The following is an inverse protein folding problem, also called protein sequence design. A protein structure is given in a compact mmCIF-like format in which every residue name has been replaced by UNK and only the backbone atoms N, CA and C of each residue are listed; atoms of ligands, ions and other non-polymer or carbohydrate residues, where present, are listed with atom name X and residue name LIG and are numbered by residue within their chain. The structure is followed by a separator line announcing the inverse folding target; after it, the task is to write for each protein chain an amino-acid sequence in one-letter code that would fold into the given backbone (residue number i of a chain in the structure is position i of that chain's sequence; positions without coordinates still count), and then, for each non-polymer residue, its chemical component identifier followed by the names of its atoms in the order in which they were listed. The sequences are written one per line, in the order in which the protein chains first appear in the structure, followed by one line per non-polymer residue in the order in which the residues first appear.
data_IF_885086321026
#
_entry.id   IF_885086321026
#
_cell.length_a   1.000
_cell.length_b   1.000
_cell.length_c   1.000
_cell.angle_alpha   90.00
_cell.angle_beta   90.00
_cell.angle_gamma   90.00
#
_symmetry.space_group_name_H-M   'P 1'
#
loop_
_entity.id
_entity.type
_entity.pdbx_description
1 polymer ?
#
# COMPACT_ATOMS: atom_id res chain seq x y z
N UNK A 1 16.56 19.81 3.50
CA UNK A 1 16.85 18.44 2.85
C UNK A 1 15.76 17.67 3.69
N UNK A 2 15.59 18.04 4.97
CA UNK A 2 14.61 17.34 5.22
C UNK A 2 12.99 17.61 5.19
N UNK A 3 12.62 18.52 5.31
CA UNK A 3 11.83 19.04 4.85
C UNK A 3 11.27 18.72 3.50
N UNK A 4 11.74 18.38 2.76
CA UNK A 4 12.02 18.00 1.23
C UNK A 4 11.48 16.55 0.98
N UNK A 5 12.13 15.63 1.93
CA UNK A 5 11.65 14.20 1.69
C UNK A 5 10.00 14.54 2.71
N UNK A 6 9.93 15.15 3.58
CA UNK A 6 8.80 15.10 4.36
C UNK A 6 7.56 15.85 3.38
N UNK A 7 8.10 16.78 2.62
CA UNK A 7 6.76 16.73 1.29
C UNK A 7 6.80 15.28 0.37
N UNK A 8 7.99 14.94 0.13
CA UNK A 8 7.64 13.66 -1.05
C UNK A 8 6.80 12.89 -0.05
N UNK A 9 7.07 12.38 0.65
CA UNK A 9 6.26 11.48 1.34
C UNK A 9 4.76 11.81 1.69
N UNK A 10 4.82 13.05 2.19
CA UNK A 10 3.08 13.37 1.93
C UNK A 10 2.50 13.02 0.73
N UNK A 11 3.00 14.08 -0.61
CA UNK A 11 2.69 13.41 -1.94
C UNK A 11 2.58 12.17 -2.26
N UNK A 12 3.44 11.47 -1.58
CA UNK A 12 3.01 9.28 -1.83
C UNK A 12 2.36 8.87 -1.11
N UNK A 13 1.74 9.69 0.21
CA UNK A 13 0.66 9.39 1.13
C UNK A 13 -0.99 9.56 0.05
N UNK A 14 -0.75 10.64 -0.24
CA UNK A 14 -1.86 11.40 -1.02
C UNK A 14 -2.35 10.42 -2.14
N UNK A 15 -1.01 10.74 -3.29
CA UNK A 15 -1.21 9.41 -4.65
C UNK A 15 -1.61 8.07 -4.03
N UNK A 16 -1.23 7.61 -2.87
CA UNK A 16 -1.41 5.84 -2.81
C UNK A 16 -2.97 6.04 -2.39
N UNK A 17 -3.11 6.89 -1.61
CA UNK A 17 -4.48 7.00 -0.77
C UNK A 17 -5.61 6.76 -2.32
N UNK A 18 -5.20 8.20 -3.45
CA UNK A 18 -6.15 7.98 -4.42
C UNK A 18 -5.89 6.67 -5.24
N UNK A 19 -4.79 6.04 -5.49
CA UNK A 19 -4.99 4.81 -6.15
C UNK A 19 -5.43 3.65 -5.83
N UNK A 20 -5.79 3.53 -3.83
CA UNK A 20 -6.25 2.69 -2.79
C UNK A 20 -7.74 2.63 -3.75
N UNK A 21 -8.22 4.07 -3.40
CA UNK A 21 -9.57 4.61 -3.96
C UNK A 21 -10.00 4.31 -5.14
N UNK A 22 -9.09 4.10 -6.00
CA UNK A 22 -9.66 3.67 -7.25
C UNK A 22 -9.87 2.49 -7.95
N UNK A 23 -8.58 1.44 -7.03
CA UNK A 23 -8.61 0.21 -7.11
C UNK A 23 -9.77 -0.29 -6.88
N UNK A 24 -10.47 0.17 -5.47
CA UNK A 24 -11.42 -0.49 -4.48
C UNK A 24 -12.87 0.04 -5.16
N UNK A 25 -13.25 1.15 -6.15
CA UNK A 25 -14.41 1.47 -6.55
C UNK A 25 -14.17 1.29 -7.86
N UNK A 26 -13.19 0.36 -8.39
CA UNK A 26 -13.29 0.04 -9.56
C UNK A 26 -13.75 -1.64 -9.30
N UNK A 27 -12.89 -2.16 -8.12
CA UNK A 27 -13.42 -3.54 -7.87
C UNK A 27 -15.09 -3.81 -7.56
N UNK A 28 -15.26 -2.35 -6.66
CA UNK A 28 -17.13 -2.87 -6.64
C UNK A 28 -17.71 -2.43 -8.12
N UNK A 29 -16.99 -1.26 -8.87
CA UNK A 29 -18.31 -1.32 -10.05
C UNK A 29 -18.05 -2.22 -11.16
N UNK A 30 -16.97 -2.63 -11.03
CA UNK A 30 -16.93 -3.40 -12.72
C UNK A 30 -16.88 -5.04 -12.14
N UNK A 31 -16.51 -5.42 -11.02
CA UNK A 31 -15.95 -6.68 -10.90
C UNK A 31 -17.46 -7.09 -10.05
N UNK A 32 -17.71 -6.49 -8.71
CA UNK A 32 -18.92 -7.07 -7.99
C UNK A 32 -20.41 -6.42 -8.33
N UNK A 33 -20.13 -5.35 -9.74
CA UNK A 33 -21.33 -5.10 -10.02
C UNK A 33 -22.60 -4.28 -9.01
N UNK A 34 -21.82 -4.28 -7.79
CA UNK A 34 -22.50 -3.54 -6.90
C UNK A 34 -23.24 -2.15 -7.04
N UNK A 35 -22.60 -1.89 -8.10
CA UNK A 35 -22.81 -0.34 -8.82
C UNK A 35 -21.41 0.84 -8.09
N UNK A 36 -21.61 2.15 -8.38
CA UNK A 36 -20.73 2.98 -7.88
C UNK A 36 -21.31 3.37 -6.38
N UNK A 37 -20.42 2.89 -5.54
CA UNK A 37 -20.21 3.73 -4.02
C UNK A 37 -18.78 3.98 -3.98
N UNK A 38 -19.04 5.25 -2.77
CA UNK A 38 -18.14 6.45 -2.71
C UNK A 38 -17.31 5.69 -1.23
N UNK A 39 -16.21 4.03 -0.87
CA UNK A 39 -15.43 4.40 -0.27
C UNK A 39 -14.53 4.99 0.64
N UNK A 40 -14.19 6.07 0.34
CA UNK A 40 -13.71 7.26 0.65
C UNK A 40 -14.14 8.02 1.82
N UNK A 41 -13.08 7.83 2.51
CA UNK A 41 -13.24 8.51 3.99
C UNK A 41 -13.42 10.27 3.75
N UNK A 42 -14.44 10.92 4.54
CA UNK A 42 -14.91 12.10 4.86
C UNK A 42 -15.57 12.59 3.22
N UNK A 43 -15.79 11.52 2.75
CA UNK A 43 -16.48 11.62 0.94
C UNK A 43 -15.45 12.27 -0.16
N UNK A 44 -14.32 12.06 0.41
CA UNK A 44 -12.98 12.14 -0.39
C UNK A 44 -12.84 10.92 -1.42
N UNK A 45 -12.23 11.47 -2.72
CA UNK A 45 -11.77 10.18 -3.52
C UNK A 45 -9.92 9.52 -2.77
N UNK A 46 -10.18 9.34 -1.51
CA UNK A 46 -9.20 8.81 -1.08
C UNK A 46 -9.24 7.23 0.16
N UNK A 47 -8.62 6.76 -0.15
CA UNK A 47 -8.43 5.80 1.33
C UNK A 47 -7.55 5.35 2.02
N UNK A 48 -7.29 6.81 3.22
CA UNK A 48 -5.93 6.79 4.28
C UNK A 48 -5.19 5.53 4.44
N UNK A 49 -5.36 3.92 4.55
CA UNK A 49 -5.54 2.81 4.86
C UNK A 49 -4.33 2.59 3.62
N UNK A 50 -4.55 3.16 2.69
CA UNK A 50 -3.34 2.65 0.93
C UNK A 50 -2.77 3.60 1.42
N UNK A 51 -2.93 4.67 1.58
CA UNK A 51 -1.14 5.94 2.27
C UNK A 51 -0.91 5.08 3.07
N UNK A 52 -1.29 4.57 4.05
CA UNK A 52 0.02 4.56 5.56
C UNK A 52 0.26 2.89 5.06
N UNK A 53 -0.37 2.09 4.48
CA UNK A 53 0.41 0.45 4.02
C UNK A 53 1.59 1.02 2.79
N UNK A 54 1.27 1.86 1.97
CA UNK A 54 2.43 2.28 0.96
C UNK A 54 3.81 2.60 1.48
N UNK A 55 3.17 3.30 2.39
CA UNK A 55 4.44 4.39 3.38
C UNK A 55 5.03 3.44 4.13
N UNK A 56 4.33 2.53 4.43
CA UNK A 56 5.42 1.87 5.63
C UNK A 56 5.93 0.71 4.77
N UNK A 57 5.76 0.32 3.58
CA UNK A 57 6.34 -0.57 2.70
C UNK A 57 7.84 0.32 2.20
N UNK A 58 7.11 1.59 1.76
CA UNK A 58 8.55 2.33 1.39
C UNK A 58 10.13 2.72 2.63
N UNK A 59 9.29 2.36 3.74
CA UNK A 59 10.14 3.15 4.90
C UNK A 59 10.26 2.06 4.89
N UNK A 60 10.45 0.73 5.45
CA UNK A 60 11.31 -0.66 5.38
C UNK A 60 11.47 -1.02 4.70
N UNK A 61 11.41 -1.10 3.32
CA UNK A 61 11.51 -2.13 2.34
C UNK A 61 12.26 -1.86 1.25
N UNK A 62 11.96 -0.50 0.57
CA UNK A 62 12.25 0.03 -0.54
C UNK A 62 13.45 0.17 -0.65
N UNK A 63 14.48 0.57 0.50
CA UNK A 63 15.88 0.77 0.40
C UNK A 63 16.54 -0.50 0.19
N UNK A 64 16.17 -1.59 0.78
CA UNK A 64 16.54 -3.08 0.00
C UNK A 64 17.24 -3.19 -1.74
N UNK A 65 15.95 -2.75 -2.20
CA UNK A 65 15.67 -2.78 -3.72
C UNK A 65 16.32 -1.52 -4.54
N UNK A 66 16.13 -0.23 -3.79
CA UNK A 66 16.52 0.69 -4.46
C UNK A 66 18.12 0.79 -4.83
N UNK A 67 18.02 1.27 -6.23
CA UNK A 67 19.52 1.29 -6.87
C UNK A 67 20.21 0.53 -6.99
N UNK A 68 19.89 -0.79 -6.84
CA UNK A 68 20.54 -2.15 -6.77
C UNK A 68 20.34 -2.61 -8.54
N UNK A 69 21.42 -3.76 -8.69
CA UNK A 69 21.59 -3.70 -10.24
C UNK A 69 20.56 -5.25 -10.27
N UNK A 70 19.89 -5.15 -11.41
CA UNK A 70 18.88 -6.13 -11.66
C UNK A 70 18.88 -7.53 -11.40
N UNK A 71 19.73 -8.26 -11.59
CA UNK A 71 20.14 -9.37 -11.28
C UNK A 71 19.86 -9.42 -9.74
N UNK A 72 20.32 -8.66 -8.63
CA UNK A 72 20.37 -8.21 -7.18
C UNK A 72 18.95 -8.15 -7.39
N UNK A 73 17.93 -7.45 -7.75
CA UNK A 73 16.65 -7.11 -7.34
C UNK A 73 15.52 -8.21 -7.86
N UNK A 74 16.29 -9.23 -8.76
CA UNK A 74 15.31 -10.18 -9.07
C UNK A 74 15.17 -11.23 -8.03
N UNK A 75 16.59 -11.43 -7.63
CA UNK A 75 17.05 -12.40 -6.34
C UNK A 75 16.30 -11.96 -5.25
N UNK A 76 15.69 -10.95 -4.90
CA UNK A 76 15.55 -10.76 -3.76
C UNK A 76 14.00 -10.58 -3.95
N UNK A 77 13.49 -10.96 -5.04
CA UNK A 77 11.77 -10.63 -5.07
C UNK A 77 11.25 -11.79 -3.99
N UNK A 78 11.62 -13.33 -3.80
CA UNK A 78 11.06 -13.95 -2.98
C UNK A 78 11.18 -13.38 -1.04
N UNK A 79 12.52 -12.55 -1.15
CA UNK A 79 12.43 -12.08 0.14
C UNK A 79 11.48 -10.63 0.41
N UNK A 80 11.31 -9.88 -0.63
CA UNK A 80 10.22 -8.84 -0.14
C UNK A 80 9.01 -9.65 -0.18
N UNK A 81 8.89 -10.33 -1.58
CA UNK A 81 7.10 -11.15 -0.88
C UNK A 81 6.88 -11.12 0.60
N UNK A 82 7.92 -12.02 1.27
CA UNK A 82 7.74 -12.53 2.61
C UNK A 82 7.80 -11.42 3.48
N UNK A 83 8.79 -10.57 3.07
CA UNK A 83 8.83 -9.13 4.38
C UNK A 83 7.45 -8.18 4.01
N UNK A 84 6.95 -7.99 2.84
CA UNK A 84 5.81 -7.18 2.53
C UNK A 84 4.67 -8.06 3.07
N UNK A 85 4.44 -9.65 2.89
CA UNK A 85 3.27 -10.43 3.61
C UNK A 85 3.16 -10.09 4.87
N UNK A 86 4.22 -10.75 5.95
CA UNK A 86 4.31 -10.34 7.10
C UNK A 86 4.24 -9.09 8.19
N UNK A 87 4.80 -7.66 6.99
CA UNK A 87 4.55 -6.95 7.53
C UNK A 87 3.21 -6.27 7.68
N UNK A 88 2.13 -6.55 6.25
CA UNK A 88 0.83 -5.94 6.30
C UNK A 88 0.00 -7.36 6.81
N UNK A 89 0.26 -8.44 7.18
CA UNK A 89 -0.66 -9.43 8.17
C UNK A 89 -0.17 -8.75 9.53
N UNK A 90 0.87 -8.43 9.99
CA UNK A 90 0.71 -8.06 11.55
C UNK A 90 0.30 -6.64 11.33
N UNK A 91 0.29 -5.31 10.27
CA UNK A 91 -0.85 -4.69 10.40
C UNK A 91 -2.40 -5.16 10.30
N UNK A 92 -2.27 -5.31 9.66
CA UNK A 92 -4.09 -6.00 9.19
C UNK A 92 -4.18 -6.64 10.55
N UNK A 93 -3.86 -7.47 11.24
CA UNK A 93 -3.91 -7.80 13.02
C UNK A 93 -4.33 -6.84 13.84
N UNK A 94 -3.07 -5.65 13.94
CA UNK A 94 -3.08 -4.77 14.81
C UNK A 94 -4.57 -3.82 14.77
N UNK A 95 -4.86 -3.34 13.41
CA UNK A 95 -5.80 -2.76 12.91
C UNK A 95 -6.90 -3.74 13.50
N UNK A 96 -6.97 -4.89 13.17
CA UNK A 96 -7.88 -5.61 13.65
C UNK A 96 -8.33 -5.23 15.13
N UNK A 97 -7.68 -5.55 15.90
CA UNK A 97 -7.56 -4.56 17.79
C UNK A 97 -8.07 -3.51 17.58
N UNK A 98 -7.29 -3.16 16.68
CA UNK A 98 -7.99 -1.71 17.59
C UNK A 98 -9.19 -1.15 16.60
N UNK A 99 -9.71 -1.54 15.55
CA UNK A 99 -10.92 -1.50 15.16
C UNK A 99 -12.16 -2.26 16.22
N UNK A 100 -11.89 -3.15 16.54
CA UNK A 100 -12.77 -3.65 18.09
C UNK A 100 -12.81 -2.92 19.13
N UNK A 101 -11.31 -2.11 19.54
CA UNK A 101 -11.03 -1.67 20.10
C UNK A 101 -12.25 -0.17 20.29
N UNK A 102 -11.97 0.52 19.29
CA UNK A 102 -12.70 1.77 18.74
C UNK A 102 -14.01 1.55 18.34
N UNK A 103 -14.62 0.80 17.68
CA UNK A 103 -16.07 0.48 16.74
C UNK A 103 -16.43 -0.93 17.62
N UNK A 104 -15.95 -2.04 18.30
CA UNK A 104 -16.50 -3.21 18.51
C UNK A 104 -16.64 -3.88 17.66
N UNK A 105 -16.16 -3.85 16.33
CA UNK A 105 -15.93 -4.67 15.39
C UNK A 105 -15.06 -4.30 14.29
N UNK A 106 -14.54 -5.13 13.70
CA UNK A 106 -13.42 -5.37 12.45
C UNK A 106 -13.94 -5.87 11.21
N UNK A 107 -13.58 -5.49 9.78
CA UNK A 107 -14.24 -5.32 8.36
C UNK A 107 -14.90 -6.43 7.95
N UNK A 108 -13.39 -7.46 8.06
CA UNK A 108 -13.30 -8.79 7.40
C UNK A 108 -13.61 -9.66 8.31
N UNK A 109 -14.64 -9.76 9.24
CA UNK A 109 -15.17 -11.08 10.12
C UNK A 109 -15.20 -12.70 9.08
N UNK A 110 -15.65 -12.22 7.75
CA UNK A 110 -15.90 -13.43 7.35
C UNK A 110 -14.45 -14.00 7.38
N UNK A 111 -13.08 -13.62 6.94
CA UNK A 111 -11.92 -14.58 7.39
C UNK A 111 -11.99 -16.17 7.98
N UNK A 112 -13.01 -16.02 9.32
CA UNK A 112 -13.29 -17.03 9.91
C UNK A 112 -13.59 -18.48 8.93
N UNK A 113 -13.87 -18.24 7.32
CA UNK A 113 -14.76 -19.18 6.67
C UNK A 113 -13.21 -19.77 6.17
N UNK A 114 -12.09 -19.07 6.02
CA UNK A 114 -11.10 -19.38 5.45
C UNK A 114 -9.96 -20.34 5.88
N UNK A 115 -9.67 -21.82 5.29
CA UNK A 115 -8.97 -22.89 6.07
C UNK A 115 -7.69 -22.72 6.81
N UNK A 116 -7.10 -21.30 6.38
CA UNK A 116 -6.17 -21.15 7.59
C UNK A 116 -5.87 -19.53 7.87
N UNK A 117 -6.96 -19.28 9.19
CA UNK A 117 -6.74 -17.92 9.90
C UNK A 117 -6.91 -18.20 11.07
N UNK A 118 -6.10 -16.80 11.50
CA UNK A 118 -6.28 -16.78 13.24
C UNK A 118 -7.38 -16.08 13.80
N UNK A 119 -8.13 -16.42 14.63
CA UNK A 119 -9.27 -15.48 15.20
C UNK A 119 -10.35 -14.83 14.02
N UNK A 120 -10.27 -15.18 13.20
CA UNK A 120 -10.92 -14.85 11.93
C UNK A 120 -10.67 -13.18 11.84
N UNK A 121 -9.28 -12.61 11.82
CA UNK A 121 -8.58 -11.13 12.05
C UNK A 121 -7.81 -11.38 10.76
N UNK A 122 -7.07 -12.33 10.73
CA UNK A 122 -5.86 -13.01 9.38
C UNK A 122 -6.23 -14.01 9.14
N UNK A 123 -6.02 -13.82 8.04
CA UNK A 123 -6.24 -15.43 6.88
C UNK A 123 -4.77 -15.51 5.60
N UNK A 124 -4.30 -16.60 5.65
CA UNK A 124 -3.01 -17.27 4.64
C UNK A 124 -3.47 -16.62 3.03
N UNK A 125 -4.60 -16.57 2.72
CA UNK A 125 -4.83 -16.07 1.62
C UNK A 125 -4.89 -14.67 1.47
N UNK A 126 -5.39 -13.60 2.28
CA UNK A 126 -5.28 -12.61 2.45
C UNK A 126 -3.81 -11.95 2.53
N UNK A 127 -2.95 -12.40 3.49
CA UNK A 127 -1.42 -12.30 3.61
C UNK A 127 -0.56 -12.66 2.35
N UNK A 128 -1.28 -13.84 1.46
CA UNK A 128 -0.40 -14.30 0.17
C UNK A 128 -0.62 -12.70 -0.83
N UNK A 129 -1.89 -12.23 -1.17
CA UNK A 129 -2.17 -11.54 -1.75
C UNK A 129 -1.63 -9.99 -1.10
N UNK A 130 -1.37 -9.87 -0.68
CA UNK A 130 -0.52 -8.69 0.10
C UNK A 130 0.65 -8.80 0.07
N UNK A 131 1.77 -9.72 0.13
CA UNK A 131 3.05 -9.88 -0.68
C UNK A 131 3.28 -9.61 -2.12
N UNK A 132 2.24 -10.46 -2.93
CA UNK A 132 1.95 -10.08 -4.01
C UNK A 132 2.09 -8.67 -4.38
N UNK A 133 1.09 -8.18 -4.14
CA UNK A 133 0.51 -6.84 -4.20
C UNK A 133 1.72 -5.95 -3.62
N UNK A 134 2.63 -6.19 -2.44
CA UNK A 134 3.86 -5.46 -2.26
C UNK A 134 4.93 -5.71 -2.96
N UNK A 135 5.30 -6.56 -3.82
CA UNK A 135 6.54 -7.00 -4.88
C UNK A 135 6.21 -6.18 -5.73
N UNK A 136 4.62 -5.77 -6.71
CA UNK A 136 4.63 -5.28 -7.46
C UNK A 136 4.12 -3.88 -7.34
N UNK A 137 4.26 -3.79 -6.23
CA UNK A 137 4.16 -2.03 -5.81
C UNK A 137 5.51 -1.27 -5.38
N UNK A 138 6.36 -2.40 -5.23
CA UNK A 138 7.91 -2.11 -5.13
C UNK A 138 8.87 -2.14 -6.27
N UNK A 139 8.48 -2.72 -6.82
CA UNK A 139 9.58 -3.12 -8.36
C UNK A 139 8.69 -2.19 -8.80
N UNK A 140 7.39 -2.25 -9.17
CA UNK A 140 6.73 -1.30 -10.78
C UNK A 140 6.35 0.08 -10.21
N UNK A 141 5.53 0.28 -9.59
CA UNK A 141 4.53 1.13 -9.06
C UNK A 141 5.47 2.57 -8.32
N UNK A 142 6.13 1.94 -7.38
CA UNK A 142 7.17 2.81 -6.58
C UNK A 142 8.35 3.56 -7.52
N UNK A 143 9.18 3.07 -8.44
CA UNK A 143 10.34 3.50 -8.94
C UNK A 143 9.43 4.29 -10.24
N UNK A 144 8.11 3.81 -10.76
CA UNK A 144 7.80 4.75 -11.69
C UNK A 144 7.38 6.18 -11.24
N UNK A 145 6.96 6.21 -9.74
CA UNK A 145 6.95 7.31 -9.00
C UNK A 145 7.81 8.46 -8.92
N UNK A 146 8.98 7.71 -8.18
CA UNK A 146 10.09 8.09 -8.56
C UNK A 146 11.06 8.87 -9.54
N UNK A 147 10.72 8.56 -10.90
CA UNK A 147 10.83 9.20 -12.19
C UNK A 147 10.29 10.08 -12.03
N UNK A 148 9.02 10.40 -12.04
CA UNK A 148 8.11 11.44 -11.91
C UNK A 148 8.71 12.23 -10.84
N UNK A 149 8.75 12.17 -9.56
CA UNK A 149 8.93 13.02 -8.61
C UNK A 149 10.34 13.79 -9.43
N UNK A 150 11.35 12.94 -9.46
CA UNK A 150 12.38 13.34 -10.23
C UNK A 150 12.48 14.33 -11.31
N UNK A 151 11.34 14.27 -12.23
CA UNK A 151 11.49 15.01 -13.54
C UNK A 151 10.84 16.31 -13.33
N UNK A 152 9.97 16.24 -11.84
CA UNK A 152 9.30 17.04 -11.63
C UNK A 152 10.05 18.39 -10.82
N UNK A 153 11.04 17.66 -9.69
CA UNK A 153 12.63 18.43 -9.65
C UNK A 153 13.38 19.04 -10.48
N UNK A 154 13.60 18.26 -11.41
CA UNK A 154 14.46 19.30 -12.20
C UNK A 154 13.96 20.34 -13.28
N UNK A 155 12.80 20.16 -13.48
CA UNK A 155 11.93 21.14 -13.47
C UNK A 155 11.96 22.18 -13.64
N UNK A 156 11.70 22.47 -11.80
CA UNK A 156 11.56 22.94 -10.81
C UNK A 156 12.92 23.91 -10.88
N UNK A 157 13.90 23.36 -10.76
CA UNK A 157 15.43 23.52 -10.75
C UNK A 157 16.13 24.47 -11.86
N UNK A 158 15.17 24.23 -12.83
CA UNK A 158 15.15 24.80 -14.46
C UNK A 158 14.43 26.31 -14.26
N UNK A 159 13.66 26.40 -13.85
CA UNK A 159 12.29 27.79 -13.91
C UNK A 159 12.95 28.37 -12.89
N UNK A 160 13.29 28.53 -11.68
CA UNK A 160 14.50 29.14 -10.79
C UNK A 160 15.60 29.54 -11.19
N UNK A 161 16.15 29.08 -11.88
CA UNK A 161 17.47 29.53 -12.06
C UNK A 161 17.88 30.84 -13.35
#
# INVERSE_FOLDING_TARGET
MKTRKFSEYTIFFIIYACIGWIYEVSLETFIYKWGFSNRGVLYGPWLPVYGFGALTFIVLWYHLIKDKPIVKKLCMIPVIFLLTMVTATALELLTSYLCEWTMGSWPWQTYKDYAINFEGRIALSPSIRFGIGGVVFLYVIQPFLDKLAAKLSDKQAKTTA
#
